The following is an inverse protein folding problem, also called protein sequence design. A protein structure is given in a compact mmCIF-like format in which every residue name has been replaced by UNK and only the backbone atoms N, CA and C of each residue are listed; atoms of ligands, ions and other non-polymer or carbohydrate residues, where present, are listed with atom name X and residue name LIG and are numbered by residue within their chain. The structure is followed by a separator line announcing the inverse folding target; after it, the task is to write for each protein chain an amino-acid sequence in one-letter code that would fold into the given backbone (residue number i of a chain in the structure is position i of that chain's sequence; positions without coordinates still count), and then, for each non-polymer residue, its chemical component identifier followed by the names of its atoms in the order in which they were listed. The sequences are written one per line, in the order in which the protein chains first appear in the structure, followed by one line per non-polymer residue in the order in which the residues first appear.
data_IF_969489910866
#
_entry.id   IF_969489910866
#
_cell.length_a   1.000
_cell.length_b   1.000
_cell.length_c   1.000
_cell.angle_alpha   90.00
_cell.angle_beta   90.00
_cell.angle_gamma   90.00
#
_symmetry.space_group_name_H-M   'P 1'
#
loop_
_entity.id
_entity.type
_entity.pdbx_description
1 polymer ?
#
# COMPACT_ATOMS: atom_id res chain seq x y z
N UNK A 1 -20.49 9.92 8.04
CA UNK A 1 -19.47 10.60 7.85
C UNK A 1 -18.63 10.58 9.23
N UNK A 2 -17.42 10.23 9.10
CA UNK A 2 -16.38 9.75 9.87
C UNK A 2 -15.55 10.78 10.23
N UNK A 3 -15.97 11.12 11.39
CA UNK A 3 -15.03 12.26 12.53
C UNK A 3 -13.71 11.84 12.58
N UNK A 4 -12.46 12.71 12.16
CA UNK A 4 -11.68 12.56 12.15
C UNK A 4 -10.80 12.82 13.76
N UNK A 5 -10.39 11.52 14.60
CA UNK A 5 -10.01 12.23 16.06
C UNK A 5 -9.07 11.17 16.15
N UNK A 6 -8.14 11.79 17.25
CA UNK A 6 -7.26 10.96 17.33
C UNK A 6 -7.20 9.44 18.08
N UNK A 7 -8.40 9.19 18.43
CA UNK A 7 -8.78 7.79 18.67
C UNK A 7 -9.06 6.78 17.92
N UNK A 8 -9.73 7.27 16.36
CA UNK A 8 -9.69 6.79 15.15
C UNK A 8 -8.40 6.53 14.24
N UNK A 9 -7.39 7.71 14.25
CA UNK A 9 -6.11 7.91 14.32
C UNK A 9 -4.70 6.23 14.59
N UNK A 10 -5.34 6.14 16.26
CA UNK A 10 -4.65 5.62 16.69
C UNK A 10 -5.04 3.52 15.92
N UNK A 11 -6.61 3.31 15.96
CA UNK A 11 -6.95 2.31 15.60
C UNK A 11 -6.62 2.02 13.81
N UNK A 12 -7.00 3.15 13.14
CA UNK A 12 -6.22 2.90 11.39
C UNK A 12 -4.90 2.79 11.60
N UNK A 13 -3.93 3.37 12.03
CA UNK A 13 -2.75 3.04 12.00
C UNK A 13 -2.22 1.75 13.23
N UNK A 14 -2.89 1.03 14.34
CA UNK A 14 -2.92 0.30 14.64
C UNK A 14 -3.55 -1.35 13.36
N UNK A 15 -4.55 -1.04 12.60
CA UNK A 15 -5.17 -2.36 11.90
C UNK A 15 -3.73 -2.09 11.13
N UNK A 16 -3.08 -0.98 9.93
CA UNK A 16 -2.26 -0.79 9.33
C UNK A 16 -0.82 -1.92 10.03
N UNK A 17 -0.14 -1.32 11.14
CA UNK A 17 0.72 -2.37 11.74
C UNK A 17 0.32 -3.72 11.83
N UNK A 18 -0.97 -4.08 11.51
CA UNK A 18 -1.25 -5.60 12.28
C UNK A 18 -1.01 -6.12 10.31
N UNK A 19 -1.38 -5.58 9.36
CA UNK A 19 -1.28 -5.99 8.46
C UNK A 19 0.59 -6.05 7.76
N UNK A 20 1.36 -5.02 8.51
CA UNK A 20 2.48 -4.85 8.24
C UNK A 20 3.21 -5.91 8.95
N UNK A 21 2.47 -6.70 10.18
CA UNK A 21 3.00 -7.56 10.92
C UNK A 21 3.97 -8.79 10.20
N UNK A 22 5.12 -9.27 10.37
CA UNK A 22 5.48 -10.32 9.77
C UNK A 22 4.86 -11.56 9.27
N UNK A 23 3.80 -11.90 9.95
CA UNK A 23 2.83 -12.89 9.55
C UNK A 23 1.73 -12.09 8.90
N UNK A 24 1.17 -10.86 9.61
CA UNK A 24 0.51 -10.01 8.59
C UNK A 24 0.59 -10.05 7.05
N UNK A 25 -0.31 -9.98 6.34
CA UNK A 25 -0.76 -9.99 4.78
C UNK A 25 0.57 -9.14 3.97
N UNK A 26 0.19 -7.97 4.29
CA UNK A 26 1.32 -7.31 3.82
C UNK A 26 3.02 -7.75 4.36
N UNK A 27 3.33 -7.77 5.60
CA UNK A 27 4.12 -8.29 5.95
C UNK A 27 5.13 -9.55 5.48
N UNK A 28 4.14 -10.32 5.20
CA UNK A 28 4.72 -11.50 4.77
C UNK A 28 5.42 -11.41 3.15
N UNK A 29 4.67 -10.60 2.61
CA UNK A 29 4.75 -10.17 1.72
C UNK A 29 6.17 -9.45 0.86
N UNK A 30 6.27 -8.56 1.90
CA UNK A 30 7.32 -7.65 1.72
C UNK A 30 8.70 -8.59 2.56
N UNK A 31 8.59 -9.46 3.22
CA UNK A 31 9.35 -10.16 4.00
C UNK A 31 9.53 -11.23 2.34
N UNK A 32 9.07 -12.07 1.68
CA UNK A 32 9.47 -13.01 0.85
C UNK A 32 9.89 -12.38 -0.10
N UNK A 33 9.66 -10.71 -0.96
CA UNK A 33 10.30 -9.95 -1.83
C UNK A 33 11.79 -9.86 -1.25
N UNK A 34 12.02 -9.36 0.26
CA UNK A 34 13.68 -9.37 0.42
C UNK A 34 14.28 -10.99 0.50
N UNK A 35 13.57 -12.28 0.24
CA UNK A 35 14.02 -13.22 0.63
C UNK A 35 14.41 -13.89 1.21
N UNK A 36 13.37 -13.54 2.49
CA UNK A 36 13.33 -14.03 4.00
C UNK A 36 11.65 -15.28 4.09
N UNK A 37 11.95 -16.25 3.12
CA UNK A 37 11.04 -16.99 2.73
C UNK A 37 10.53 -17.90 4.10
N UNK A 38 9.66 -18.24 4.04
CA UNK A 38 9.36 -19.79 4.81
C UNK A 38 10.09 -20.76 4.43
N UNK A 39 11.06 -21.68 5.47
CA UNK A 39 11.83 -22.71 5.19
C UNK A 39 10.75 -23.70 4.40
N UNK A 40 11.55 -24.85 3.82
CA UNK A 40 11.17 -25.71 3.12
C UNK A 40 10.84 -26.79 4.66
N UNK A 41 9.79 -28.31 3.92
CA UNK A 41 9.79 -28.57 5.46
C UNK A 41 10.58 -29.36 6.18
N UNK A 42 10.83 -29.32 7.26
CA UNK A 42 12.01 -29.63 7.72
C UNK A 42 11.22 -30.90 9.02
N UNK A 43 11.56 -32.32 9.06
CA UNK A 43 11.16 -32.68 10.36
C UNK A 43 11.75 -32.23 11.95
N UNK A 44 11.07 -32.60 12.38
CA UNK A 44 11.53 -32.28 14.11
C UNK A 44 13.27 -33.24 14.58
N UNK A 45 13.69 -32.08 15.07
CA UNK A 45 14.72 -32.48 15.30
C UNK A 45 15.85 -32.83 14.00
N UNK A 46 15.63 -32.27 12.81
CA UNK A 46 16.28 -32.17 11.85
C UNK A 46 18.21 -31.71 12.48
N UNK A 47 18.88 -31.89 12.13
CA UNK A 47 20.40 -31.61 12.52
C UNK A 47 20.17 -30.29 11.87
N UNK A 48 21.57 -29.55 12.33
CA UNK A 48 21.76 -28.40 12.34
C UNK A 48 22.50 -28.00 10.54
N UNK A 49 23.51 -29.34 10.08
CA UNK A 49 23.23 -29.40 8.62
C UNK A 49 22.15 -28.98 7.48
N UNK A 50 21.11 -29.58 8.13
CA UNK A 50 19.79 -29.88 7.32
C UNK A 50 19.21 -28.42 7.43
N UNK A 51 19.55 -27.59 8.11
CA UNK A 51 18.95 -26.09 8.46
C UNK A 51 19.87 -25.24 7.94
N UNK A 52 21.05 -25.14 8.05
CA UNK A 52 21.72 -24.72 6.95
C UNK A 52 21.45 -25.05 5.47
N UNK A 53 21.31 -25.73 5.01
CA UNK A 53 20.87 -26.49 3.76
C UNK A 53 19.62 -25.76 3.90
N UNK A 54 18.30 -25.68 4.24
CA UNK A 54 17.48 -24.82 3.74
C UNK A 54 17.48 -23.59 3.97
N UNK A 55 18.50 -23.32 4.59
CA UNK A 55 18.56 -21.62 4.51
C UNK A 55 19.34 -20.92 3.26
N UNK A 56 20.08 -21.55 2.58
CA UNK A 56 21.05 -21.71 1.20
C UNK A 56 20.04 -22.32 0.33
N UNK A 57 19.17 -22.66 0.35
CA UNK A 57 18.60 -23.11 -0.79
C UNK A 57 17.74 -22.39 -1.17
N UNK A 58 17.23 -20.74 -0.21
CA UNK A 58 16.07 -19.49 -0.88
C UNK A 58 17.05 -19.56 -2.29
N UNK A 59 16.62 -19.49 -3.52
CA UNK A 59 16.81 -18.16 -4.45
C UNK A 59 15.39 -17.65 -4.82
N UNK A 60 15.82 -16.24 -4.27
CA UNK A 60 14.77 -14.87 -4.38
C UNK A 60 14.57 -14.40 -5.84
N UNK A 61 13.31 -14.96 -6.66
CA UNK A 61 12.92 -14.72 -8.00
C UNK A 61 11.94 -13.36 -8.17
N UNK A 62 11.77 -13.77 -6.95
CA UNK A 62 9.97 -12.44 -6.40
C UNK A 62 10.57 -11.10 -7.14
N UNK A 63 11.74 -10.39 -6.52
CA UNK A 63 11.69 -9.13 -7.55
C UNK A 63 11.66 -9.28 -8.85
N UNK A 64 12.35 -10.37 -9.54
CA UNK A 64 12.32 -10.18 -10.99
C UNK A 64 11.31 -10.18 -11.63
N UNK A 65 10.25 -10.74 -11.31
CA UNK A 65 9.07 -11.07 -11.79
C UNK A 65 8.22 -9.69 -11.69
N UNK A 66 8.09 -9.05 -10.55
CA UNK A 66 7.31 -7.73 -10.12
C UNK A 66 8.31 -6.59 -11.17
N UNK A 67 9.48 -6.40 -11.53
CA UNK A 67 10.05 -5.94 -12.17
C UNK A 67 10.03 -5.49 -13.48
N UNK A 68 9.42 -7.15 -14.04
CA UNK A 68 9.77 -7.44 -15.56
C UNK A 68 8.38 -6.23 -15.59
N UNK A 69 7.14 -6.72 -14.95
CA UNK A 69 5.32 -5.76 -15.61
C UNK A 69 5.64 -4.42 -14.97
N UNK A 70 6.81 -4.21 -14.04
CA UNK A 70 6.67 -2.92 -13.51
C UNK A 70 6.99 -1.89 -15.06
N UNK A 71 8.15 -2.42 -15.78
CA UNK A 71 9.14 -1.77 -16.90
C UNK A 71 7.28 -1.43 -18.22
N UNK A 72 6.82 -2.68 -18.01
CA UNK A 72 5.66 -2.73 -18.93
C UNK A 72 4.40 -1.50 -19.01
N UNK A 73 4.31 -1.25 -17.36
CA UNK A 73 3.43 -0.12 -16.78
C UNK A 73 3.67 1.38 -16.46
N UNK A 74 4.99 1.64 -17.27
CA UNK A 74 5.34 2.66 -17.50
C UNK A 74 5.14 3.87 -18.50
N UNK A 75 4.11 4.44 -18.28
CA UNK A 75 3.50 5.82 -19.09
C UNK A 75 4.82 7.31 -18.91
N UNK A 76 4.70 7.00 -20.70
CA UNK A 76 5.50 8.31 -21.40
C UNK A 76 4.31 9.15 -21.68
N UNK A 77 3.52 9.04 -21.91
CA UNK A 77 2.95 10.27 -22.59
C UNK A 77 0.83 9.91 -22.58
N UNK A 78 0.15 10.85 -22.35
CA UNK A 78 -0.86 11.02 -22.07
C UNK A 78 -1.77 11.75 -23.92
N UNK A 79 -2.44 10.66 -24.96
CA UNK A 79 -2.74 11.28 -26.27
C UNK A 79 -3.90 11.19 -26.41
N UNK A 80 -4.88 12.07 -26.79
CA UNK A 80 -6.32 12.02 -26.95
C UNK A 80 -6.37 11.50 -28.65
N UNK A 81 -7.45 11.16 -28.60
CA UNK A 81 -7.73 10.01 -30.34
C UNK A 81 -7.89 11.35 -30.75
N UNK A 82 -6.92 10.94 -32.15
CA UNK A 82 -6.42 11.14 -33.26
C UNK A 82 -5.15 12.71 -32.54
N UNK A 83 -4.53 12.83 -31.68
CA UNK A 83 -3.47 13.60 -31.24
C UNK A 83 -2.48 13.40 -31.49
N UNK A 84 -1.56 14.58 -31.75
CA UNK A 84 -0.07 13.96 -31.84
C UNK A 84 0.86 14.23 -30.98
N UNK A 85 0.25 15.57 -29.66
CA UNK A 85 0.99 15.50 -29.01
C UNK A 85 0.27 15.01 -27.80
N UNK A 86 1.02 14.79 -26.29
CA UNK A 86 0.07 14.82 -25.17
C UNK A 86 -1.02 15.84 -25.03
N UNK A 87 -1.83 15.59 -24.23
CA UNK A 87 -3.19 16.10 -23.71
C UNK A 87 -2.70 16.58 -22.32
N UNK A 88 -3.32 18.17 -22.33
CA UNK A 88 -3.02 19.45 -21.32
C UNK A 88 -2.73 18.73 -19.96
N UNK A 89 -3.98 17.94 -19.77
CA UNK A 89 -3.61 17.16 -18.08
C UNK A 89 -2.09 16.79 -17.95
N UNK A 90 -1.60 16.04 -19.07
CA UNK A 90 -0.24 15.33 -19.06
C UNK A 90 0.76 16.53 -18.33
N UNK A 91 0.58 17.94 -18.48
CA UNK A 91 1.15 18.89 -17.57
C UNK A 91 1.46 19.33 -16.31
N UNK A 92 0.15 18.23 -15.50
CA UNK A 92 -0.07 17.84 -14.25
C UNK A 92 0.53 16.91 -13.55
N UNK A 93 0.63 15.82 -14.34
CA UNK A 93 1.49 14.91 -14.27
C UNK A 93 3.05 15.07 -14.31
N UNK A 94 3.77 15.62 -15.21
CA UNK A 94 4.62 16.39 -15.46
C UNK A 94 5.04 17.00 -13.66
N UNK A 95 4.31 17.68 -13.67
CA UNK A 95 4.38 18.81 -12.80
C UNK A 95 4.82 18.53 -11.11
N UNK A 96 3.82 16.91 -11.23
CA UNK A 96 3.95 16.51 -9.90
C UNK A 96 4.93 15.92 -9.69
N UNK A 97 5.80 14.85 -10.91
CA UNK A 97 7.03 14.14 -11.03
C UNK A 97 6.54 13.49 -10.97
N UNK A 98 5.35 12.56 -11.73
CA UNK A 98 5.00 11.78 -11.64
C UNK A 98 5.74 10.54 -12.37
N UNK A 99 6.69 10.85 -12.94
CA UNK A 99 7.68 10.07 -14.39
C UNK A 99 8.86 9.32 -12.98
N UNK A 100 8.85 10.10 -12.26
CA UNK A 100 9.72 9.63 -11.33
C UNK A 100 8.95 8.65 -10.10
N UNK A 101 7.71 9.14 -10.11
CA UNK A 101 6.70 8.07 -8.80
C UNK A 101 5.67 7.48 -9.00
N UNK A 102 5.74 7.40 -10.22
CA UNK A 102 4.63 6.49 -11.09
C UNK A 102 5.26 5.06 -10.34
N UNK A 103 6.34 4.63 -10.37
CA UNK A 103 6.89 3.38 -9.59
C UNK A 103 6.22 2.98 -8.61
N UNK A 104 5.68 4.18 -7.73
CA UNK A 104 5.63 3.43 -6.52
C UNK A 104 4.53 2.82 -6.39
N UNK A 105 2.94 3.40 -6.92
CA UNK A 105 1.96 2.88 -7.12
C UNK A 105 1.85 1.59 -8.29
N UNK A 106 2.73 1.53 -9.51
CA UNK A 106 2.59 0.78 -10.03
C UNK A 106 3.39 -0.94 -9.58
N UNK A 107 4.17 -0.67 -8.76
CA UNK A 107 5.20 -1.78 -7.97
C UNK A 107 3.98 -2.19 -6.66
N UNK A 108 4.00 -0.85 -5.79
CA UNK A 108 2.69 -1.15 -4.79
C UNK A 108 1.85 -1.98 -5.33
N UNK A 109 1.08 -1.58 -6.03
CA UNK A 109 0.01 -2.84 -6.75
C UNK A 109 0.06 -4.40 -7.35
N UNK A 110 1.74 -4.47 -8.20
CA UNK A 110 2.29 -5.71 -8.29
C UNK A 110 2.73 -6.16 -7.72
N UNK A 111 3.37 -5.55 -6.05
CA UNK A 111 3.74 -6.31 -5.19
C UNK A 111 3.17 -7.18 -3.93
N UNK A 112 2.43 -5.79 -3.68
CA UNK A 112 1.13 -5.77 -2.27
C UNK A 112 -0.56 -5.97 -2.90
N UNK A 113 -0.89 -6.60 -3.91
CA UNK A 113 -1.64 -6.23 -4.46
C UNK A 113 -2.78 -4.78 -4.27
N UNK A 114 -2.66 -4.28 -3.81
CA UNK A 114 -3.31 -2.54 -3.69
C UNK A 114 -1.83 -1.50 -3.72
N UNK A 115 -2.31 0.11 -4.18
CA UNK A 115 -1.78 0.91 -4.05
C UNK A 115 -2.65 2.22 -4.50
N UNK A 116 -2.23 3.28 -3.94
CA UNK A 116 -2.88 4.16 -4.02
C UNK A 116 -2.49 5.43 -4.81
N UNK A 117 -3.33 6.19 -5.14
CA UNK A 117 -2.87 7.62 -5.86
C UNK A 117 -3.64 8.87 -5.10
N UNK A 118 -3.16 9.18 -4.21
CA UNK A 118 -4.14 10.36 -3.88
C UNK A 118 -4.14 12.00 -4.41
N UNK A 119 -5.27 11.94 -4.90
CA UNK A 119 -5.15 13.77 -5.37
C UNK A 119 -6.08 14.99 -5.06
N UNK A 120 -5.27 16.11 -4.57
CA UNK A 120 -5.75 17.18 -3.71
C UNK A 120 -5.58 18.23 -4.58
N UNK A 121 -6.70 19.16 -4.42
CA UNK A 121 -6.56 20.40 -5.10
C UNK A 121 -5.01 21.31 -4.63
N UNK A 122 -4.31 22.22 -5.35
CA UNK A 122 -3.53 22.71 -5.40
C UNK A 122 -3.39 24.15 -5.76
N UNK A 123 -2.81 25.13 -5.35
CA UNK A 123 -3.25 26.51 -5.83
C UNK A 123 -3.25 27.12 -7.57
N UNK A 124 -2.38 25.84 -8.51
CA UNK A 124 -2.35 26.59 -9.16
C UNK A 124 -2.23 25.15 -10.56
N UNK A 125 -2.08 23.73 -9.90
CA UNK A 125 -2.58 22.95 -10.33
C UNK A 125 -2.44 21.92 -8.93
N UNK A 126 -3.91 20.42 -9.76
CA UNK A 126 -3.66 19.52 -8.61
C UNK A 126 -2.32 19.13 -8.10
N UNK A 127 -2.26 18.72 -7.10
CA UNK A 127 -1.52 17.87 -6.24
C UNK A 127 -1.44 16.24 -6.13
N UNK A 128 -1.00 15.32 -7.08
CA UNK A 128 -0.65 14.26 -7.01
C UNK A 128 0.44 13.40 -6.86
N UNK A 129 0.11 12.42 -5.59
CA UNK A 129 0.71 11.81 -4.55
C UNK A 129 0.57 10.18 -4.56
N UNK A 130 1.39 9.19 -5.38
CA UNK A 130 1.62 8.17 -5.01
C UNK A 130 1.62 7.73 -3.90
N UNK A 131 0.89 6.63 -3.08
CA UNK A 131 0.39 6.07 -1.62
C UNK A 131 2.06 4.96 -1.44
N UNK A 132 2.68 4.79 -1.06
CA UNK A 132 3.51 3.85 -0.91
C UNK A 132 2.44 2.22 -0.02
N UNK A 133 1.87 1.39 -0.15
CA UNK A 133 0.85 0.62 0.56
C UNK A 133 1.58 -0.16 1.88
N UNK A 134 2.70 0.26 1.87
CA UNK A 134 3.63 -0.30 3.64
C UNK A 134 3.52 1.35 4.39
N UNK A 135 2.88 2.10 3.96
CA UNK A 135 2.99 3.71 4.15
C UNK A 135 1.33 4.26 4.56
N UNK A 136 0.66 3.14 3.63
CA UNK A 136 -1.00 3.88 3.47
C UNK A 136 -1.52 3.05 3.26
N UNK A 137 -3.13 3.22 4.20
CA UNK A 137 -4.52 2.41 3.47
C UNK A 137 -5.40 2.96 3.61
N UNK A 138 -6.72 2.46 2.77
CA UNK A 138 -7.93 3.09 2.79
C UNK A 138 -8.90 2.33 3.14
N UNK A 139 -10.22 2.64 3.53
CA UNK A 139 -11.40 1.70 3.89
C UNK A 139 -12.39 2.89 3.60
N UNK A 140 -13.50 1.41 2.77
CA UNK A 140 -14.73 1.63 1.97
C UNK A 140 -15.69 1.58 2.88
N UNK A 141 -16.92 1.90 2.68
CA UNK A 141 -18.09 1.88 3.37
C UNK A 141 -18.92 0.12 2.74
N UNK A 142 -18.54 0.55 1.44
CA UNK A 142 -18.92 -0.99 0.75
C UNK A 142 -17.97 -1.48 -0.48
N UNK A 143 -18.30 -2.42 -0.55
CA UNK A 143 -16.89 -2.89 -1.48
C UNK A 143 -16.74 -2.36 -2.89
N UNK A 144 -17.81 -1.88 -3.12
CA UNK A 144 -18.16 -1.50 -4.82
C UNK A 144 -17.98 0.49 -4.74
N UNK A 145 -18.08 0.59 -3.50
CA UNK A 145 -17.82 2.39 -3.49
C UNK A 145 -16.33 3.07 -4.30
N UNK A 146 -17.11 3.85 -5.37
CA UNK A 146 -15.95 4.52 -5.82
C UNK A 146 -14.65 5.30 -5.42
N UNK A 147 -15.10 5.76 -3.93
CA UNK A 147 -14.32 6.27 -3.28
C UNK A 147 -14.68 5.84 -1.99
N UNK A 148 -13.10 5.79 -0.90
CA UNK A 148 -12.56 5.34 0.16
C UNK A 148 -13.68 6.23 1.34
N UNK A 149 -13.98 6.05 2.86
CA UNK A 149 -14.85 7.14 3.30
C UNK A 149 -13.53 7.80 4.41
N UNK A 150 -12.61 6.60 4.47
CA UNK A 150 -11.26 7.35 5.35
C UNK A 150 -9.81 6.57 4.58
N UNK A 151 -8.52 7.46 4.51
CA UNK A 151 -7.69 6.85 4.41
C UNK A 151 -6.36 7.61 5.10
N UNK A 152 -5.14 6.52 4.73
CA UNK A 152 -4.31 7.10 5.86
C UNK A 152 -3.10 7.19 5.10
N UNK A 153 -2.47 8.40 5.53
CA UNK A 153 -0.57 8.02 5.17
C UNK A 153 0.29 8.44 6.24
N UNK A 154 1.35 7.76 6.28
CA UNK A 154 2.13 7.68 6.73
C UNK A 154 3.36 8.99 6.43
N UNK A 155 3.03 9.55 6.47
CA UNK A 155 4.61 11.02 5.92
C UNK A 155 5.81 11.02 6.10
N UNK A 156 6.21 10.33 7.24
CA UNK A 156 7.65 10.05 7.96
C UNK A 156 8.10 10.01 9.18
N UNK A 157 9.24 11.28 9.45
CA UNK A 157 9.68 11.51 10.47
C UNK A 157 10.23 12.73 10.83
N UNK A 158 9.59 13.97 11.64
CA UNK A 158 10.02 15.06 11.90
C UNK A 158 11.68 15.01 12.33
N UNK A 159 12.05 15.99 11.95
CA UNK A 159 13.73 16.39 12.50
C UNK A 159 14.56 15.60 13.82
N UNK A 160 13.34 15.77 15.00
CA UNK A 160 12.82 14.87 16.21
C UNK A 160 12.35 13.64 16.21
N UNK A 161 12.55 12.89 15.22
CA UNK A 161 12.10 11.24 15.16
C UNK A 161 10.60 11.05 15.30
N UNK A 162 9.81 11.92 15.64
CA UNK A 162 8.33 11.95 15.60
C UNK A 162 7.91 11.49 14.62
N UNK A 163 6.83 10.46 14.50
CA UNK A 163 6.65 9.89 13.18
C UNK A 163 5.43 11.14 12.98
N UNK A 164 5.10 11.25 11.90
CA UNK A 164 3.72 12.13 10.83
C UNK A 164 2.74 11.35 10.28
N UNK A 165 1.70 10.96 10.81
CA UNK A 165 0.39 10.66 10.01
C UNK A 165 -0.10 11.95 9.85
N UNK A 166 -0.68 10.94 8.68
CA UNK A 166 -2.22 12.20 7.71
C UNK A 166 -3.27 11.40 7.56
N UNK A 167 -4.07 11.73 8.16
CA UNK A 167 -5.71 11.01 8.30
C UNK A 167 -6.87 11.86 7.02
N UNK A 168 -6.91 11.12 6.36
CA UNK A 168 -8.22 11.81 4.78
C UNK A 168 -9.52 11.17 5.08
N UNK A 169 -10.46 12.61 5.19
CA UNK A 169 -12.04 12.15 4.54
C UNK A 169 -12.32 12.64 3.28
N UNK A 170 -13.58 12.53 3.00
CA UNK A 170 -14.05 13.21 2.09
C UNK A 170 -14.21 14.54 2.07
N UNK A 171 -14.34 15.25 3.23
CA UNK A 171 -14.11 16.82 3.23
C UNK A 171 -12.50 17.25 3.86
N UNK A 172 -11.93 16.61 4.63
CA UNK A 172 -11.01 17.27 5.43
C UNK A 172 -9.73 16.24 5.59
N UNK A 173 -8.43 16.95 5.26
CA UNK A 173 -7.19 16.35 6.32
C UNK A 173 -6.57 16.66 7.79
N UNK A 174 -6.57 15.74 8.52
CA UNK A 174 -5.97 16.15 9.22
C UNK A 174 -4.89 15.45 9.54
N UNK A 175 -3.55 16.02 10.07
CA UNK A 175 -2.20 15.64 10.58
C UNK A 175 -2.09 15.37 12.18
N UNK A 176 -1.33 14.47 12.05
CA UNK A 176 -1.06 14.06 13.69
C UNK A 176 0.77 13.83 14.25
N UNK A 177 1.05 14.42 15.03
CA UNK A 177 1.95 14.31 15.39
C UNK A 177 2.15 12.67 16.36
N UNK A 178 3.43 11.81 16.34
CA UNK A 178 3.09 10.99 17.52
C UNK A 178 3.92 11.34 18.67
N UNK A 179 3.49 12.14 19.98
CA UNK A 179 3.92 12.46 21.27
C UNK A 179 4.95 11.70 21.51
N UNK A 180 5.80 12.23 21.95
CA UNK A 180 7.29 11.44 22.64
C UNK A 180 6.60 10.85 24.16
N UNK A 181 6.74 9.60 24.63
CA UNK A 181 6.80 9.13 26.11
C UNK A 181 6.46 7.62 25.98
N UNK A 182 6.21 7.21 27.60
CA UNK A 182 5.06 5.93 27.23
C UNK A 182 3.96 6.06 27.20
N UNK A 183 3.21 5.09 26.21
CA UNK A 183 1.76 5.55 25.99
C UNK A 183 1.66 6.77 24.87
N UNK A 184 2.59 7.30 23.94
CA UNK A 184 1.95 7.97 22.54
C UNK A 184 0.75 7.74 22.27
N UNK A 185 0.88 9.17 22.02
CA UNK A 185 -0.79 9.36 21.62
C UNK A 185 -0.80 10.27 20.37
N UNK A 186 -1.10 9.92 19.39
CA UNK A 186 -1.10 10.90 18.28
C UNK A 186 -1.78 12.42 18.85
N UNK A 187 -1.23 13.30 18.35
CA UNK A 187 -1.93 14.88 18.61
C UNK A 187 -2.00 15.61 17.11
N UNK A 188 -3.19 16.13 17.40
CA UNK A 188 -3.41 16.64 15.72
C UNK A 188 -2.37 18.24 16.03
N UNK A 189 -2.44 18.52 14.81
CA UNK A 189 -0.89 19.42 14.48
C UNK A 189 -1.33 20.46 13.55
N UNK A 190 -2.46 19.60 12.71
CA UNK A 190 -3.11 20.77 11.29
C UNK A 190 -4.43 20.30 10.49
N UNK A 191 -5.09 20.91 10.47
CA UNK A 191 -6.33 20.47 10.12
C UNK A 191 -6.57 21.10 9.11
N UNK A 192 -6.77 21.38 7.40
CA UNK A 192 -7.19 21.68 6.65
C UNK A 192 -8.53 21.04 5.61
N UNK A 193 -9.46 21.99 5.83
CA UNK A 193 -10.44 21.78 4.33
C UNK A 193 -9.67 21.40 2.73
N UNK A 194 -10.21 20.26 2.12
CA UNK A 194 -9.79 20.70 0.91
C UNK A 194 -10.87 20.86 -0.25
N UNK A 195 -12.05 20.81 0.29
CA UNK A 195 -12.91 21.16 -0.54
C UNK A 195 -13.83 20.40 -1.71
N UNK A 196 -13.16 19.21 -1.96
CA UNK A 196 -13.59 18.69 -3.18
C UNK A 196 -14.85 17.69 -2.69
N UNK A 197 -15.24 17.62 -1.14
CA UNK A 197 -16.95 16.72 -0.67
C UNK A 197 -16.31 15.53 -0.83
N UNK A 198 -15.64 14.89 -1.35
CA UNK A 198 -15.15 13.05 -1.71
C UNK A 198 -13.41 13.06 -1.23
N UNK A 199 -13.34 11.78 -1.02
CA UNK A 199 -11.73 11.63 -1.26
C UNK A 199 -11.18 10.98 -2.66
N UNK A 200 -10.58 11.94 -2.78
CA UNK A 200 -9.94 11.03 -4.42
C UNK A 200 -8.22 10.64 -4.00
N UNK A 201 -8.88 9.31 -3.74
CA UNK A 201 -7.52 8.48 -3.41
C UNK A 201 -8.09 7.13 -4.02
N UNK A 202 -7.53 7.37 -5.03
CA UNK A 202 -8.19 6.13 -6.15
C UNK A 202 -7.07 5.05 -5.80
N UNK A 203 -7.71 4.11 -5.40
CA UNK A 203 -7.54 2.75 -5.27
C UNK A 203 -6.67 1.90 -6.96
N UNK A 204 -5.59 1.89 -6.95
CA UNK A 204 -4.90 0.83 -8.32
C UNK A 204 -5.00 -0.67 -7.57
N UNK A 205 -5.65 -1.25 -8.05
CA UNK A 205 -5.79 -2.54 -8.02
C UNK A 205 -5.61 -3.46 -8.56
N UNK A 206 -4.58 -4.28 -8.85
CA UNK A 206 -4.39 -5.36 -9.94
C UNK A 206 -4.50 -6.26 -9.10
N UNK A 207 -5.76 -6.48 -9.85
CA UNK A 207 -6.50 -8.24 -9.80
C UNK A 207 -6.13 -9.69 -10.10
N UNK A 208 -5.40 -10.33 -9.38
CA UNK A 208 -5.50 -11.42 -10.00
C UNK A 208 -6.58 -12.20 -11.09
N UNK A 209 -6.13 -13.30 -11.49
CA UNK A 209 -7.27 -13.88 -12.19
C UNK A 209 -8.40 -14.53 -11.69
N UNK A 210 -8.59 -14.72 -10.30
CA UNK A 210 -9.45 -14.41 -9.54
C UNK A 210 -9.76 -13.77 -9.07
N UNK A 211 -9.97 -12.78 -9.14
CA UNK A 211 -10.52 -10.85 -8.63
C UNK A 211 -9.93 -10.46 -7.19
N UNK A 212 -8.67 -11.84 -6.67
CA UNK A 212 -7.87 -11.08 -5.43
C UNK A 212 -7.12 -10.37 -5.48
N UNK A 213 -6.83 -9.09 -4.97
CA UNK A 213 -6.26 -8.43 -5.30
C UNK A 213 -4.35 -8.67 -4.64
N UNK A 214 -4.64 -9.70 -4.95
CA UNK A 214 -3.12 -10.47 -4.36
C UNK A 214 -2.54 -11.08 -5.16
N UNK A 215 -1.13 -10.90 -5.69
CA UNK A 215 -0.12 -11.31 -6.70
C UNK A 215 -0.14 -12.74 -5.86
N UNK A 216 -0.14 -13.08 -4.92
CA UNK A 216 -0.11 -14.78 -4.91
C UNK A 216 -0.70 -15.81 -5.22
N UNK A 217 0.22 -16.68 -5.74
CA UNK A 217 0.03 -17.64 -6.98
C UNK A 217 -0.94 -18.47 -6.11
N UNK A 218 -2.08 -19.51 -6.87
CA UNK A 218 -2.56 -20.13 -6.18
C UNK A 218 -2.55 -21.05 -5.34
N UNK A 219 -1.19 -21.11 -5.32
CA UNK A 219 0.07 -22.65 -5.10
C UNK A 219 0.28 -22.61 -3.48
N UNK A 220 0.36 -20.64 -3.33
CA UNK A 220 0.50 -20.20 -1.81
C UNK A 220 -0.41 -19.82 -0.93
N UNK A 221 -1.80 -20.17 -1.12
CA UNK A 221 -3.11 -20.12 -0.64
C UNK A 221 -3.06 -21.30 0.21
N UNK A 222 -2.57 -21.67 1.64
CA UNK A 222 -2.64 -22.98 2.54
C UNK A 222 -3.32 -23.65 1.57
N UNK A 223 -2.96 -25.23 1.77
CA UNK A 223 -4.28 -26.21 1.78
C UNK A 223 -5.11 -25.63 2.75
N UNK A 224 -6.43 -26.02 2.02
CA UNK A 224 -7.57 -25.49 3.21
C UNK A 224 -7.50 -27.56 3.36
N UNK A 225 -7.57 -27.92 4.53
CA UNK A 225 -8.01 -29.23 5.31
C UNK A 225 -9.51 -29.27 4.51
N UNK A 226 -9.39 -30.63 3.31
CA UNK A 226 -10.58 -31.22 2.72
C UNK A 226 -11.07 -31.71 3.80
N UNK A 227 -12.57 -31.55 3.98
CA UNK A 227 -13.00 -31.75 5.15
C UNK A 227 -13.35 -33.64 4.61
N UNK A 228 -13.00 -33.91 5.97
CA UNK A 228 -12.80 -35.78 6.13
C UNK A 228 -14.60 -35.87 5.76
N UNK A 229 -15.06 -36.46 4.59
CA UNK A 229 -15.85 -37.27 4.32
C UNK A 229 -16.24 -38.34 5.95
N UNK A 230 -17.49 -38.31 6.80
CA UNK A 230 -17.86 -38.78 7.20
C UNK A 230 -17.98 -40.11 7.09
N UNK A 231 -17.78 -41.60 7.30
CA UNK A 231 -17.55 -42.99 7.59
C UNK A 231 -19.17 -43.45 8.11
#
# INVERSE_FOLDING_TARGET
MTDITPALATELVGELDADLAEAGRLGKIARYLRGKHDKPYMPKGAKKEYEHLADRAVTNWLPLVSETFAKGLFVDGLRLPKATSNAEAWAFWQRNGMDARQTIAHRGALEYGTSYVLVLPGDTAPVIRPLSPLKSAAWYAEDDDEYPEVAISLDGTTRDKKRLLSVYSATERVRFELASGDGAKWVEIERTDHGIGFLDARLIRVLDAAGVGDLIPAAWRGNEPTPKEPA
#
